data_IF_281812442704
#
_entry.id   IF_281812442704
#
_cell.length_a   1.000
_cell.length_b   1.000
_cell.length_c   1.000
_cell.angle_alpha   90.00
_cell.angle_beta   90.00
_cell.angle_gamma   90.00
#
_symmetry.space_group_name_H-M   'P 1'
#
loop_
_entity.id
_entity.type
_entity.pdbx_description
1 polymer ?
#
# COMPACT_ATOMS: atom_id res chain seq x y z
N UNK A 1 -0.19 -24.70 43.95
CA UNK A 1 0.52 -25.49 44.49
C UNK A 1 1.54 -26.83 43.39
N UNK A 2 2.27 -25.77 42.43
CA UNK A 2 2.57 -26.68 41.02
C UNK A 2 3.83 -25.68 40.55
N UNK A 3 4.94 -25.49 41.70
CA UNK A 3 6.28 -25.35 41.38
C UNK A 3 7.43 -26.13 41.86
N UNK A 4 6.97 -27.23 42.75
CA UNK A 4 7.81 -27.84 43.57
C UNK A 4 8.15 -29.49 42.56
N UNK A 5 6.97 -29.49 41.42
CA UNK A 5 7.50 -30.79 40.61
C UNK A 5 8.01 -30.63 39.45
N UNK A 6 9.35 -29.83 39.18
CA UNK A 6 10.17 -29.66 38.57
C UNK A 6 11.57 -29.23 38.62
N UNK A 7 12.02 -29.77 40.09
CA UNK A 7 13.51 -29.99 40.54
C UNK A 7 13.73 -30.98 39.71
N UNK A 8 14.56 -30.57 39.11
CA UNK A 8 16.06 -31.47 38.57
C UNK A 8 16.37 -32.39 39.32
N UNK A 9 16.12 -33.78 38.85
CA UNK A 9 16.30 -35.13 39.00
C UNK A 9 18.13 -34.82 39.70
N UNK A 10 18.49 -34.47 39.15
CA UNK A 10 19.86 -34.08 39.35
C UNK A 10 19.87 -32.97 41.16
N UNK A 11 19.61 -32.05 41.14
CA UNK A 11 18.84 -31.18 42.44
C UNK A 11 19.02 -32.53 43.43
N UNK A 12 17.59 -33.28 43.30
CA UNK A 12 17.63 -34.17 44.31
C UNK A 12 18.42 -35.05 44.72
N UNK A 13 19.00 -35.68 44.06
CA UNK A 13 20.49 -36.35 44.25
C UNK A 13 21.19 -35.76 45.11
N UNK A 14 21.52 -34.56 44.53
CA UNK A 14 22.52 -33.87 45.57
C UNK A 14 22.26 -33.47 46.50
N UNK A 15 20.56 -33.82 46.85
CA UNK A 15 20.06 -33.04 48.34
C UNK A 15 20.16 -34.70 49.31
N UNK A 16 19.95 -35.41 48.54
CA UNK A 16 20.12 -37.22 49.41
C UNK A 16 21.62 -37.35 49.38
N UNK A 17 22.22 -37.15 48.56
CA UNK A 17 23.80 -37.42 48.91
C UNK A 17 24.48 -36.27 50.05
N UNK A 18 24.19 -35.38 50.23
CA UNK A 18 24.42 -34.29 51.11
C UNK A 18 23.78 -34.69 52.44
N UNK A 19 22.59 -35.19 52.45
CA UNK A 19 22.06 -35.65 53.67
C UNK A 19 22.67 -36.77 54.13
N UNK A 20 22.28 -37.49 53.46
CA UNK A 20 23.84 -38.79 54.09
C UNK A 20 24.95 -38.78 54.02
N UNK A 21 25.98 -38.02 53.77
CA UNK A 21 27.15 -37.40 53.99
C UNK A 21 26.82 -36.19 55.28
N UNK A 22 26.14 -35.74 55.59
CA UNK A 22 25.73 -34.77 56.82
C UNK A 22 25.75 -36.24 58.21
N UNK A 23 24.77 -37.11 57.84
CA UNK A 23 24.16 -38.34 59.15
C UNK A 23 25.65 -38.89 59.37
N UNK A 24 26.28 -39.29 58.10
CA UNK A 24 27.69 -39.73 58.32
C UNK A 24 28.68 -39.12 59.21
N UNK A 25 28.52 -38.02 59.37
CA UNK A 25 29.72 -37.31 59.66
C UNK A 25 29.31 -37.07 60.89
N UNK A 26 27.45 -36.65 61.35
CA UNK A 26 27.63 -36.28 62.73
C UNK A 26 27.56 -38.39 63.50
N UNK A 27 27.47 -39.41 62.66
CA UNK A 27 27.60 -40.30 62.99
C UNK A 27 29.19 -40.62 63.99
N UNK A 28 30.01 -40.18 62.45
CA UNK A 28 31.31 -40.28 63.30
C UNK A 28 31.97 -39.39 64.06
N UNK A 29 30.89 -38.40 64.88
CA UNK A 29 31.43 -37.33 65.69
C UNK A 29 30.88 -38.50 66.92
N UNK A 30 29.67 -38.73 66.99
CA UNK A 30 29.48 -39.74 68.15
C UNK A 30 29.68 -40.78 68.41
N UNK A 31 30.54 -41.69 67.11
CA UNK A 31 30.75 -42.63 67.50
C UNK A 31 32.57 -42.75 67.97
N UNK A 32 33.46 -42.07 67.22
CA UNK A 32 34.45 -41.69 67.55
C UNK A 32 35.25 -40.16 68.06
N UNK A 33 34.57 -39.50 67.98
CA UNK A 33 35.20 -38.06 68.78
C UNK A 33 34.54 -37.83 69.98
N UNK A 34 33.20 -38.38 69.55
CA UNK A 34 32.15 -37.79 70.87
C UNK A 34 32.23 -36.22 71.29
N UNK A 35 30.87 -35.69 71.39
CA UNK A 35 30.39 -34.55 71.10
C UNK A 35 30.80 -33.41 72.28
N UNK A 36 31.06 -33.99 73.33
CA UNK A 36 31.48 -33.15 74.55
C UNK A 36 33.27 -33.09 74.17
N UNK A 37 33.74 -33.58 73.68
CA UNK A 37 35.47 -33.49 72.96
C UNK A 37 35.85 -32.68 71.78
N UNK A 38 34.42 -32.95 71.06
CA UNK A 38 34.33 -32.26 69.16
C UNK A 38 33.99 -30.34 70.29
N UNK A 39 33.63 -30.36 71.01
CA UNK A 39 33.16 -28.63 71.54
C UNK A 39 34.03 -27.66 72.13
N UNK A 40 35.49 -28.61 72.88
CA UNK A 40 36.36 -27.92 73.55
C UNK A 40 37.48 -28.34 72.22
N UNK A 41 37.45 -28.37 71.22
CA UNK A 41 38.56 -28.52 69.74
C UNK A 41 39.29 -27.40 69.88
N UNK A 42 40.74 -27.24 69.66
CA UNK A 42 41.28 -25.94 69.43
C UNK A 42 40.38 -25.53 67.96
N UNK A 43 40.69 -24.03 67.43
CA UNK A 43 39.54 -23.64 66.09
C UNK A 43 40.08 -24.18 65.18
N UNK A 44 41.89 -24.22 65.26
CA UNK A 44 42.50 -24.80 63.64
C UNK A 44 42.05 -26.36 64.04
N UNK A 45 42.13 -27.20 64.16
CA UNK A 45 41.59 -28.64 64.46
C UNK A 45 40.34 -28.79 64.14
N UNK A 46 39.62 -27.69 64.48
CA UNK A 46 37.73 -27.58 64.21
C UNK A 46 37.65 -26.97 62.73
N UNK A 47 38.32 -26.73 62.39
CA UNK A 47 38.61 -25.77 60.97
C UNK A 47 39.03 -26.94 60.11
N UNK A 48 40.49 -27.61 60.46
CA UNK A 48 40.82 -28.41 58.79
C UNK A 48 39.34 -29.63 58.99
N UNK A 49 38.86 -30.23 60.04
CA UNK A 49 37.43 -30.88 60.21
C UNK A 49 36.69 -30.47 59.05
N UNK A 50 36.20 -28.85 59.67
CA UNK A 50 35.06 -28.98 59.03
C UNK A 50 35.12 -28.53 57.36
N UNK A 51 36.58 -28.15 56.85
CA UNK A 51 36.92 -27.94 55.56
C UNK A 51 37.03 -29.29 55.01
N UNK A 52 37.30 -30.24 55.39
CA UNK A 52 37.19 -31.74 55.42
C UNK A 52 35.93 -32.00 54.87
N UNK A 53 35.06 -32.07 55.79
CA UNK A 53 33.50 -32.61 55.75
C UNK A 53 32.60 -31.19 54.92
N UNK A 54 32.99 -30.09 54.59
CA UNK A 54 32.25 -29.29 53.29
C UNK A 54 33.27 -29.29 52.33
N UNK A 55 34.57 -29.30 51.98
CA UNK A 55 34.89 -29.58 50.55
C UNK A 55 34.34 -30.46 49.67
N UNK A 56 34.07 -32.03 50.27
CA UNK A 56 33.59 -32.50 48.80
C UNK A 56 31.81 -32.10 48.68
N UNK A 57 30.85 -31.65 49.59
CA UNK A 57 29.63 -30.94 49.58
C UNK A 57 29.53 -30.24 48.75
N UNK A 58 30.43 -29.03 49.01
CA UNK A 58 30.83 -27.74 47.58
C UNK A 58 30.86 -28.18 46.48
N UNK A 59 31.97 -28.92 46.01
CA UNK A 59 32.44 -29.91 44.87
C UNK A 59 31.40 -30.17 44.24
N UNK A 60 30.99 -30.84 45.18
CA UNK A 60 29.08 -31.65 44.48
C UNK A 60 28.30 -30.37 43.99
N UNK A 61 27.96 -29.77 45.10
CA UNK A 61 27.05 -28.82 44.37
C UNK A 61 27.59 -28.10 42.73
N UNK A 62 28.50 -27.56 42.74
CA UNK A 62 29.22 -27.39 41.68
C UNK A 62 29.39 -27.80 40.02
N UNK A 63 29.35 -29.26 40.67
CA UNK A 63 29.32 -29.66 39.53
C UNK A 63 28.02 -30.08 39.03
N UNK A 64 26.89 -30.24 39.92
CA UNK A 64 25.15 -30.39 39.69
C UNK A 64 25.21 -28.64 39.17
N UNK A 65 25.31 -27.61 39.74
CA UNK A 65 25.14 -26.49 38.97
C UNK A 65 25.80 -26.30 37.75
N UNK A 66 27.14 -26.88 37.58
CA UNK A 66 27.53 -26.50 36.09
C UNK A 66 26.72 -27.38 34.82
N UNK A 67 26.17 -28.65 35.17
CA UNK A 67 25.43 -29.66 34.25
C UNK A 67 24.40 -29.09 33.96
N UNK A 68 23.61 -28.20 35.00
CA UNK A 68 22.43 -27.48 34.89
C UNK A 68 22.60 -26.44 33.89
N UNK A 69 23.16 -25.59 34.30
CA UNK A 69 23.48 -24.43 33.18
C UNK A 69 23.83 -24.79 32.17
N UNK A 70 24.72 -26.00 31.92
CA UNK A 70 25.17 -26.04 30.41
C UNK A 70 23.79 -26.56 29.64
N UNK A 71 23.02 -27.10 30.51
CA UNK A 71 21.83 -27.65 29.63
C UNK A 71 20.81 -26.51 29.34
N UNK A 72 20.86 -25.69 29.88
CA UNK A 72 20.27 -24.38 30.24
C UNK A 72 20.64 -23.84 29.16
N UNK A 73 21.59 -23.57 28.59
CA UNK A 73 22.88 -23.17 27.94
C UNK A 73 22.70 -23.42 26.59
N UNK A 74 22.35 -24.55 26.78
CA UNK A 74 21.74 -25.73 25.02
C UNK A 74 20.43 -25.25 24.38
N UNK A 75 19.96 -25.27 25.46
CA UNK A 75 18.10 -24.76 25.38
C UNK A 75 18.31 -23.78 24.67
N UNK A 76 18.70 -22.17 25.55
CA UNK A 76 18.44 -21.23 24.90
C UNK A 76 19.07 -20.91 23.58
N UNK A 77 20.22 -21.63 23.65
CA UNK A 77 20.48 -21.47 22.16
C UNK A 77 19.97 -22.11 21.28
N UNK A 78 19.57 -23.29 21.06
CA UNK A 78 18.21 -23.99 20.46
C UNK A 78 17.04 -23.47 19.89
N UNK A 79 16.69 -22.38 21.20
CA UNK A 79 15.33 -21.63 21.00
C UNK A 79 15.71 -20.42 20.04
N UNK A 80 17.10 -19.62 20.45
CA UNK A 80 17.54 -18.88 19.86
C UNK A 80 17.85 -18.87 18.07
N UNK A 81 18.24 -19.88 17.96
CA UNK A 81 18.45 -20.57 16.70
C UNK A 81 16.90 -20.38 16.04
N UNK A 82 16.19 -21.06 16.61
CA UNK A 82 14.71 -21.55 15.77
C UNK A 82 13.97 -19.87 15.91
N UNK A 83 14.33 -18.99 16.79
CA UNK A 83 13.79 -17.63 16.57
C UNK A 83 14.34 -16.78 15.48
N UNK A 84 15.54 -16.94 15.37
CA UNK A 84 16.73 -16.55 13.93
C UNK A 84 15.92 -17.31 12.27
N UNK A 85 15.51 -18.25 12.46
CA UNK A 85 14.96 -18.66 11.27
C UNK A 85 13.36 -18.82 11.04
N UNK A 86 13.09 -17.78 12.35
CA UNK A 86 11.48 -17.79 11.88
C UNK A 86 11.40 -15.78 11.24
N UNK A 87 12.61 -15.53 11.85
CA UNK A 87 12.91 -14.15 11.50
C UNK A 87 13.12 -13.95 9.89
N UNK A 88 13.95 -14.89 9.60
CA UNK A 88 14.53 -14.98 7.84
C UNK A 88 13.59 -15.23 7.02
N UNK A 89 12.62 -16.18 7.67
CA UNK A 89 11.20 -16.81 6.79
C UNK A 89 10.80 -15.80 6.60
N UNK A 90 9.99 -14.82 7.58
CA UNK A 90 9.43 -13.78 7.89
C UNK A 90 9.77 -12.48 7.15
N UNK A 91 11.08 -12.46 6.99
CA UNK A 91 11.90 -11.23 6.66
C UNK A 91 11.23 -11.65 4.65
N UNK A 92 11.85 -12.69 4.30
CA UNK A 92 11.64 -13.02 2.64
C UNK A 92 10.34 -13.05 2.72
N UNK A 93 9.00 -13.70 3.66
CA UNK A 93 7.53 -13.75 3.37
C UNK A 93 7.82 -11.81 3.02
N UNK A 94 8.19 -11.12 4.18
CA UNK A 94 7.78 -9.52 3.83
C UNK A 94 7.87 -9.12 2.99
N UNK A 95 9.46 -9.43 2.13
CA UNK A 95 10.16 -8.54 0.69
C UNK A 95 8.54 -8.78 -0.16
N UNK A 96 8.21 -10.74 -0.36
CA UNK A 96 7.52 -10.74 -1.37
C UNK A 96 6.06 -10.25 -1.57
N UNK A 97 5.81 -9.90 0.01
CA UNK A 97 4.42 -8.98 0.11
C UNK A 97 4.62 -7.77 -0.20
N UNK A 98 6.15 -6.83 0.08
CA UNK A 98 6.30 -5.44 -0.47
C UNK A 98 6.11 -5.79 -2.23
N UNK A 99 7.02 -6.55 -2.56
CA UNK A 99 6.37 -6.50 -4.78
C UNK A 99 5.05 -6.31 -4.83
N UNK A 100 4.59 -7.73 -4.27
CA UNK A 100 2.96 -8.00 -4.85
C UNK A 100 2.09 -6.93 -4.44
N UNK A 101 2.46 -6.21 -3.27
CA UNK A 101 1.86 -4.58 -2.42
C UNK A 101 2.02 -3.54 -3.63
N UNK A 102 3.02 -3.43 -4.08
CA UNK A 102 3.71 -2.49 -5.00
C UNK A 102 2.93 -2.58 -7.11
N UNK A 103 3.12 -3.76 -6.94
CA UNK A 103 2.05 -4.14 -8.16
C UNK A 103 0.82 -4.03 -7.72
N UNK A 104 -0.42 -4.27 -6.85
CA UNK A 104 -1.64 -4.10 -6.90
C UNK A 104 -1.89 -3.03 -6.64
N UNK A 105 -0.90 -1.95 -5.88
CA UNK A 105 -1.24 -0.57 -6.07
C UNK A 105 -0.93 0.03 -7.53
N UNK A 106 -0.20 -0.49 -8.48
CA UNK A 106 -0.40 0.40 -9.54
C UNK A 106 -0.97 -0.07 -10.68
N UNK A 107 -2.29 -1.14 -10.49
CA UNK A 107 -2.65 -2.04 -11.33
C UNK A 107 -4.31 -1.51 -10.18
N UNK A 108 -4.40 -1.06 -9.16
CA UNK A 108 -5.80 0.08 -8.37
C UNK A 108 -5.68 0.97 -8.68
N UNK A 109 -4.54 1.91 -8.98
CA UNK A 109 -4.47 3.05 -9.72
C UNK A 109 -5.15 3.44 -11.19
N UNK A 110 -4.75 2.52 -11.86
CA UNK A 110 -5.20 1.97 -13.14
C UNK A 110 -6.76 1.86 -13.28
N UNK A 111 -6.93 1.03 -12.51
CA UNK A 111 -8.58 0.87 -12.25
C UNK A 111 -9.22 1.98 -11.84
N UNK A 112 -8.83 2.79 -11.17
CA UNK A 112 -9.40 3.99 -10.61
C UNK A 112 -9.50 4.99 -11.72
N UNK A 113 -8.18 5.19 -12.29
CA UNK A 113 -8.47 6.10 -13.31
C UNK A 113 -9.39 5.77 -14.28
N UNK A 114 -9.46 4.39 -14.95
CA UNK A 114 -10.32 3.86 -16.51
C UNK A 114 -11.45 3.68 -15.81
N UNK A 115 -11.78 4.25 -14.65
CA UNK A 115 -13.59 4.46 -13.37
C UNK A 115 -13.74 6.00 -14.03
N UNK A 116 -12.80 6.77 -13.08
CA UNK A 116 -13.16 8.26 -13.86
C UNK A 116 -12.92 8.50 -15.10
N UNK A 117 -12.12 7.74 -16.10
CA UNK A 117 -12.27 8.13 -17.53
C UNK A 117 -13.25 7.69 -18.11
N UNK A 118 -13.96 7.00 -18.23
CA UNK A 118 -15.50 6.79 -18.24
C UNK A 118 -16.18 7.90 -17.93
N UNK A 119 -15.87 8.37 -16.61
CA UNK A 119 -17.45 9.41 -16.03
C UNK A 119 -17.04 10.93 -16.79
N UNK A 120 -16.05 11.08 -17.23
CA UNK A 120 -14.94 12.08 -17.74
C UNK A 120 -15.21 12.15 -19.29
N UNK A 121 -15.57 11.04 -19.97
CA UNK A 121 -15.81 10.87 -21.27
C UNK A 121 -17.65 10.83 -21.94
N UNK A 122 -17.93 10.43 -20.47
CA UNK A 122 -19.75 10.74 -20.61
C UNK A 122 -20.04 12.39 -20.29
N UNK A 123 -19.16 13.35 -19.51
CA UNK A 123 -18.91 14.52 -19.61
C UNK A 123 -18.99 15.45 -20.77
N UNK A 124 -17.95 14.84 -21.42
CA UNK A 124 -16.84 15.12 -22.60
C UNK A 124 -18.55 15.42 -23.52
N UNK A 125 -18.80 14.12 -23.78
CA UNK A 125 -19.98 13.57 -24.93
C UNK A 125 -21.08 14.78 -24.34
N UNK A 126 -21.69 15.08 -22.94
CA UNK A 126 -22.59 16.41 -22.96
C UNK A 126 -22.12 17.76 -23.28
N UNK A 127 -20.68 17.97 -22.65
CA UNK A 127 -20.49 19.00 -23.43
C UNK A 127 -20.19 19.37 -25.18
N UNK A 128 -19.99 18.11 -25.36
CA UNK A 128 -19.78 18.02 -26.89
C UNK A 128 -21.31 18.54 -27.32
N UNK A 129 -22.03 17.71 -27.16
CA UNK A 129 -23.60 17.78 -27.13
C UNK A 129 -23.99 19.35 -27.27
N UNK A 130 -24.08 20.09 -26.21
CA UNK A 130 -24.08 21.45 -25.86
C UNK A 130 -23.33 22.22 -27.14
N UNK A 131 -22.67 21.58 -27.33
CA UNK A 131 -21.55 22.89 -28.21
C UNK A 131 -22.30 22.42 -30.04
N UNK A 132 -22.79 21.24 -30.21
CA UNK A 132 -23.20 20.86 -31.56
C UNK A 132 -24.61 21.84 -31.47
N UNK A 133 -25.69 21.47 -30.51
CA UNK A 133 -26.92 21.60 -30.36
C UNK A 133 -26.64 23.52 -30.88
N UNK A 134 -25.33 24.07 -30.13
CA UNK A 134 -25.74 25.48 -30.48
C UNK A 134 -24.95 25.99 -31.53
N UNK A 135 -24.34 25.07 -32.44
CA UNK A 135 -24.00 25.23 -33.91
C UNK A 135 -25.40 25.04 -35.02
N UNK A 136 -26.32 23.94 -34.46
CA UNK A 136 -27.43 24.40 -35.49
C UNK A 136 -28.51 25.33 -35.01
N UNK A 137 -28.92 25.78 -33.70
CA UNK A 137 -29.76 26.77 -33.66
C UNK A 137 -29.21 27.87 -34.49
N UNK A 138 -27.98 28.08 -35.19
CA UNK A 138 -28.02 29.51 -35.98
C UNK A 138 -27.74 29.71 -37.17
N UNK A 139 -27.27 28.13 -37.74
CA UNK A 139 -27.46 28.43 -38.78
C UNK A 139 -28.72 27.77 -39.88
N UNK A 140 -29.18 28.99 -40.62
CA UNK A 140 -30.37 29.22 -41.16
C UNK A 140 -31.05 28.02 -42.24
N UNK A 141 -29.58 26.91 -42.62
CA UNK A 141 -30.41 25.36 -43.40
C UNK A 141 -29.97 24.61 -42.45
N UNK A 142 -29.78 24.06 -41.20
CA UNK A 142 -29.18 22.73 -40.26
C UNK A 142 -30.11 22.75 -39.22
N UNK A 143 -31.51 22.27 -39.65
CA UNK A 143 -32.04 22.04 -38.79
C UNK A 143 -32.44 20.02 -38.47
N UNK A 144 -31.53 20.05 -37.43
CA UNK A 144 -31.36 18.72 -36.71
C UNK A 144 -32.85 18.66 -35.70
N UNK A 145 -33.75 17.91 -36.07
CA UNK A 145 -35.13 18.23 -35.48
C UNK A 145 -34.98 17.62 -34.05
N UNK A 146 -36.03 18.12 -33.26
CA UNK A 146 -35.77 17.89 -31.87
C UNK A 146 -36.06 16.71 -31.57
N UNK A 147 -36.86 15.60 -32.21
CA UNK A 147 -36.47 14.45 -32.03
C UNK A 147 -35.11 13.51 -32.56
N UNK A 148 -34.49 14.12 -33.76
CA UNK A 148 -33.30 13.70 -33.61
C UNK A 148 -32.28 14.18 -32.28
N UNK A 149 -32.40 15.51 -31.99
CA UNK A 149 -31.64 15.63 -30.94
C UNK A 149 -32.15 14.90 -29.41
N UNK A 150 -33.22 14.33 -29.48
CA UNK A 150 -33.51 13.74 -28.48
C UNK A 150 -33.00 12.03 -28.25
N UNK A 151 -33.25 11.63 -29.77
CA UNK A 151 -32.65 10.60 -29.98
C UNK A 151 -30.79 10.45 -29.69
N UNK A 152 -30.39 11.13 -29.93
CA UNK A 152 -28.89 11.55 -29.96
C UNK A 152 -28.00 11.70 -28.44
N UNK A 153 -29.20 12.28 -27.23
CA UNK A 153 -29.09 12.36 -26.52
C UNK A 153 -29.35 10.82 -25.60
N UNK A 154 -30.58 10.45 -26.19
CA UNK A 154 -30.75 9.21 -25.66
C UNK A 154 -29.15 7.95 -26.31
N UNK A 155 -28.88 8.12 -27.14
CA UNK A 155 -27.63 7.70 -27.41
C UNK A 155 -26.37 7.50 -26.53
N UNK A 156 -26.28 8.93 -26.12
CA UNK A 156 -25.26 9.39 -24.93
C UNK A 156 -25.80 8.88 -23.65
N UNK A 157 -26.65 8.82 -23.49
CA UNK A 157 -27.33 7.99 -22.27
C UNK A 157 -27.06 5.99 -22.41
N UNK A 158 -27.23 5.96 -23.80
CA UNK A 158 -27.16 4.55 -23.58
C UNK A 158 -25.77 3.58 -23.71
N UNK A 159 -24.59 4.63 -23.53
CA UNK A 159 -23.00 4.03 -23.51
C UNK A 159 -22.45 4.70 -24.50
N UNK A 160 -22.87 5.75 -25.66
CA UNK A 160 -22.39 6.50 -26.62
C UNK A 160 -21.48 7.61 -26.29
N UNK A 161 -20.73 7.88 -25.43
CA UNK A 161 -20.43 9.06 -25.53
C UNK A 161 -19.28 10.14 -26.38
N UNK A 162 -19.48 9.65 -27.89
CA UNK A 162 -18.96 10.25 -28.80
C UNK A 162 -19.93 10.27 -29.95
N UNK A 163 -21.03 10.01 -29.41
CA UNK A 163 -22.17 10.80 -30.53
C UNK A 163 -22.30 11.51 -31.23
N UNK A 164 -22.17 12.82 -30.24
CA UNK A 164 -22.30 13.92 -30.85
C UNK A 164 -21.08 14.66 -31.42
N UNK A 165 -19.78 13.96 -30.57
CA UNK A 165 -18.44 14.18 -30.94
C UNK A 165 -18.04 13.73 -32.97
N UNK A 166 -18.86 12.23 -33.09
CA UNK A 166 -18.68 12.17 -34.56
C UNK A 166 -20.01 12.95 -35.42
N UNK A 167 -20.75 13.19 -34.86
CA UNK A 167 -21.75 14.63 -35.85
C UNK A 167 -20.84 15.98 -35.48
N UNK A 168 -20.54 16.20 -35.02
CA UNK A 168 -19.36 17.55 -34.92
C UNK A 168 -18.23 17.40 -35.68
N UNK A 169 -17.72 16.15 -36.06
CA UNK A 169 -16.64 15.82 -36.59
C UNK A 169 -17.33 15.81 -38.43
N UNK A 170 -18.20 15.25 -38.67
CA UNK A 170 -18.98 15.20 -39.82
C UNK A 170 -19.16 16.49 -40.28
N UNK A 171 -19.77 17.51 -39.48
CA UNK A 171 -20.39 19.17 -39.63
C UNK A 171 -18.92 19.75 -40.13
N UNK A 172 -18.02 19.50 -38.88
CA UNK A 172 -16.67 20.10 -39.57
C UNK A 172 -15.85 20.07 -40.78
N UNK A 173 -16.42 18.52 -41.41
CA UNK A 173 -15.81 17.82 -42.67
C UNK A 173 -16.47 18.58 -43.80
N UNK A 174 -17.71 18.75 -43.55
CA UNK A 174 -18.94 19.18 -44.73
C UNK A 174 -18.82 20.32 -44.73
N UNK A 175 -18.18 21.18 -44.20
CA UNK A 175 -18.11 22.96 -44.15
C UNK A 175 -16.65 22.78 -45.18
N UNK A 176 -16.80 23.86 -46.17
CA UNK A 176 -16.13 24.14 -47.53
C UNK A 176 -15.36 25.21 -47.18
N UNK A 177 -15.65 26.11 -45.79
CA UNK A 177 -14.63 27.08 -45.52
C UNK A 177 -13.95 27.29 -44.31
N UNK A 178 -12.93 27.47 -44.21
CA UNK A 178 -12.24 27.90 -43.15
C UNK A 178 -12.79 28.70 -41.89
N UNK A 179 -13.78 30.24 -42.12
CA UNK A 179 -14.20 30.55 -41.60
C UNK A 179 -15.55 30.16 -40.95
N UNK A 180 -16.35 28.94 -41.39
CA UNK A 180 -17.56 28.44 -41.11
C UNK A 180 -16.87 27.10 -39.73
N UNK A 181 -15.76 26.29 -40.62
CA UNK A 181 -15.19 25.36 -39.66
C UNK A 181 -14.91 26.33 -38.50
N UNK A 182 -14.31 27.56 -38.54
CA UNK A 182 -13.95 27.99 -37.09
C UNK A 182 -15.39 28.67 -36.15
N UNK A 183 -16.32 29.32 -36.94
CA UNK A 183 -17.40 29.75 -36.49
C UNK A 183 -18.33 28.21 -35.18
N UNK A 184 -18.04 27.01 -36.27
CA UNK A 184 -18.53 26.03 -35.41
C UNK A 184 -18.02 26.04 -33.76
N UNK A 185 -16.92 26.35 -33.42
CA UNK A 185 -15.96 26.32 -32.44
C UNK A 185 -16.15 27.65 -31.47
N UNK A 186 -15.92 28.92 -32.26
CA UNK A 186 -15.68 30.16 -31.89
C UNK A 186 -16.58 31.20 -32.26
N UNK A 187 -17.61 31.17 -33.14
CA UNK A 187 -18.84 32.16 -33.81
C UNK A 187 -19.84 32.39 -32.51
N UNK A 188 -19.17 32.14 -31.54
CA UNK A 188 -20.36 32.50 -30.30
C UNK A 188 -19.75 32.39 -29.13
N UNK A 189 -19.69 33.43 -28.22
CA UNK A 189 -18.96 32.96 -26.74
C UNK A 189 -19.52 31.85 -26.15
N UNK A 190 -21.12 31.71 -26.48
CA UNK A 190 -21.44 30.11 -26.00
C UNK A 190 -20.47 28.78 -26.73
N UNK A 191 -19.99 28.79 -28.05
CA UNK A 191 -19.58 27.83 -28.68
C UNK A 191 -18.22 28.04 -28.01
N UNK A 192 -17.51 29.21 -27.96
CA UNK A 192 -16.43 29.27 -27.16
C UNK A 192 -15.93 28.44 -25.87
N UNK A 193 -16.64 28.84 -24.96
CA UNK A 193 -17.45 28.35 -24.11
C UNK A 193 -17.43 26.86 -23.52
N UNK A 194 -18.05 26.30 -24.36
CA UNK A 194 -18.01 24.58 -24.42
C UNK A 194 -16.60 24.39 -25.18
N UNK A 195 -16.34 24.64 -25.79
CA UNK A 195 -15.23 24.58 -27.00
C UNK A 195 -13.75 24.28 -25.82
N UNK A 196 -13.91 25.27 -25.14
CA UNK A 196 -12.75 25.30 -24.29
C UNK A 196 -12.72 24.66 -23.02
N UNK A 197 -14.13 24.47 -22.14
CA UNK A 197 -14.04 23.43 -21.40
C UNK A 197 -13.82 22.06 -21.97
N UNK A 198 -14.19 21.35 -22.90
CA UNK A 198 -14.11 20.37 -23.75
C UNK A 198 -12.58 20.58 -23.87
N UNK A 199 -11.94 21.44 -24.46
CA UNK A 199 -10.46 21.59 -24.21
C UNK A 199 -10.02 21.29 -22.80
N UNK A 200 -9.67 22.06 -22.00
CA UNK A 200 -9.72 22.01 -20.43
C UNK A 200 -9.64 20.38 -19.65
N UNK A 201 -11.14 20.01 -19.85
CA UNK A 201 -11.43 18.74 -18.99
C UNK A 201 -10.73 17.16 -20.10
N UNK A 202 -10.31 17.56 -21.30
CA UNK A 202 -9.66 16.53 -21.90
C UNK A 202 -8.29 16.26 -21.80
N UNK A 203 -7.74 17.69 -21.37
CA UNK A 203 -6.02 17.78 -21.42
C UNK A 203 -5.82 17.30 -20.06
N UNK A 204 -6.74 17.83 -18.99
CA UNK A 204 -6.86 16.85 -17.44
C UNK A 204 -6.78 15.28 -17.28
N UNK A 205 -7.93 15.17 -18.57
CA UNK A 205 -7.89 13.10 -18.73
C UNK A 205 -6.35 12.70 -19.25
N UNK A 206 -5.69 13.28 -20.16
CA UNK A 206 -4.70 12.73 -20.62
C UNK A 206 -3.39 13.27 -19.78
N UNK A 207 -3.49 14.46 -19.20
CA UNK A 207 -2.51 14.51 -17.93
C UNK A 207 -2.62 13.04 -16.65
N UNK A 208 -3.86 13.18 -16.39
CA UNK A 208 -3.95 11.70 -15.63
C UNK A 208 -3.58 10.48 -15.93
N UNK A 209 -3.88 10.47 -16.95
CA UNK A 209 -3.21 8.95 -17.99
C UNK A 209 -2.04 8.76 -17.97
N UNK A 210 -1.55 9.80 -17.98
CA UNK A 210 0.66 9.79 -18.31
C UNK A 210 0.57 9.73 -16.77
N UNK A 211 -0.22 10.18 -15.79
CA UNK A 211 0.23 10.00 -14.31
C UNK A 211 0.62 8.35 -13.91
N UNK A 212 -0.81 7.38 -14.64
CA UNK A 212 -0.50 6.23 -14.10
C UNK A 212 -0.24 5.04 -15.51
N UNK A 213 0.08 5.39 -16.18
CA UNK A 213 0.59 4.72 -17.77
C UNK A 213 1.97 4.86 -18.38
N UNK A 214 2.21 4.31 -17.37
CA UNK A 214 4.44 4.45 -17.60
C UNK A 214 4.38 4.12 -19.45
N UNK A 215 3.72 3.84 -19.90
CA UNK A 215 3.64 3.20 -21.55
C UNK A 215 2.82 3.65 -22.72
N UNK A 216 2.53 4.46 -21.88
CA UNK A 216 1.62 5.94 -22.57
C UNK A 216 0.60 5.01 -23.66
N UNK A 217 0.41 3.44 -23.17
CA UNK A 217 -1.04 2.94 -24.02
C UNK A 217 -2.50 3.73 -23.96
N UNK A 218 -2.78 3.54 -22.76
CA UNK A 218 -4.20 4.20 -22.20
C UNK A 218 -4.06 5.76 -22.49
N UNK A 219 -2.83 6.29 -22.75
CA UNK A 219 -2.65 7.45 -23.18
C UNK A 219 -2.98 8.00 -24.81
N UNK A 220 -2.21 7.05 -25.28
CA UNK A 220 -1.91 6.59 -26.66
C UNK A 220 -3.62 6.30 -27.33
N UNK A 221 -4.18 5.48 -26.60
CA UNK A 221 -5.59 5.13 -26.62
C UNK A 221 -6.69 6.28 -26.53
N UNK A 222 -6.48 6.83 -25.46
CA UNK A 222 -7.59 7.60 -25.51
C UNK A 222 -7.15 9.68 -26.46
N UNK A 223 -5.96 9.28 -27.08
CA UNK A 223 -5.60 10.57 -28.26
C UNK A 223 -6.31 9.88 -29.72
N UNK A 224 -6.38 8.56 -29.93
CA UNK A 224 -7.02 7.98 -30.86
C UNK A 224 -8.87 7.93 -31.22
N UNK A 225 -9.41 8.40 -29.83
CA UNK A 225 -10.60 8.34 -29.85
C UNK A 225 -11.49 9.23 -30.68
N UNK A 226 -13.04 9.53 -31.21
CA UNK A 226 -13.18 10.44 -31.90
C UNK A 226 -13.09 11.99 -30.90
N UNK A 227 -12.70 11.98 -29.31
CA UNK A 227 -12.54 12.62 -28.60
C UNK A 227 -11.62 13.61 -28.73
N UNK A 228 -10.46 12.65 -28.72
CA UNK A 228 -8.85 12.72 -29.31
C UNK A 228 -8.80 14.24 -30.78
N UNK A 229 -9.50 13.14 -31.61
CA UNK A 229 -9.35 13.61 -33.39
C UNK A 229 -10.69 15.23 -32.82
N UNK A 230 -11.23 15.10 -32.14
CA UNK A 230 -11.89 16.86 -32.24
C UNK A 230 -11.06 17.47 -31.13
N UNK A 231 -10.52 17.03 -30.05
CA UNK A 231 -9.23 17.75 -29.55
C UNK A 231 -8.68 18.39 -30.22
N UNK A 232 -7.64 17.51 -31.61
CA UNK A 232 -6.90 17.73 -31.77
C UNK A 232 -7.43 19.33 -33.13
N UNK A 233 -8.59 19.09 -33.49
CA UNK A 233 -9.09 20.03 -34.23
C UNK A 233 -9.26 21.47 -33.45
N UNK A 234 -10.03 21.53 -32.59
CA UNK A 234 -10.55 22.47 -31.90
C UNK A 234 -9.42 23.00 -30.88
N UNK A 235 -8.20 22.28 -30.74
CA UNK A 235 -7.20 23.04 -30.34
C UNK A 235 -6.50 23.84 -31.41
N UNK A 236 -6.71 23.73 -32.82
CA UNK A 236 -6.28 24.16 -33.75
C UNK A 236 -6.93 25.68 -33.76
N UNK A 237 -8.50 25.77 -34.00
CA UNK A 237 -9.41 26.70 -33.55
C UNK A 237 -9.31 27.69 -32.57
N UNK A 238 -8.66 26.85 -31.16
CA UNK A 238 -8.71 27.67 -30.49
C UNK A 238 -6.99 28.36 -30.34
N UNK A 239 -5.85 27.85 -30.86
CA UNK A 239 -4.54 29.04 -31.49
C UNK A 239 -5.26 29.67 -32.07
N UNK A 240 -5.78 29.73 -33.37
CA UNK A 240 -6.42 31.08 -33.94
C UNK A 240 -7.31 32.00 -33.61
N UNK A 241 -8.16 31.23 -32.50
CA UNK A 241 -9.35 32.35 -31.95
C UNK A 241 -8.38 33.97 -31.20
N UNK A 242 -9.58 34.66 -31.10
CA UNK A 242 -9.04 36.23 -30.37
C UNK A 242 -9.02 35.83 -28.94
N UNK A 243 -7.89 36.49 -28.35
CA UNK A 243 -7.64 36.33 -26.73
C UNK A 243 -9.15 36.34 -26.07
N UNK A 244 -9.87 37.09 -26.53
CA UNK A 244 -11.03 36.84 -25.43
C UNK A 244 -11.80 35.88 -25.47
N UNK A 245 -12.00 35.32 -26.62
CA UNK A 245 -13.17 33.68 -26.90
C UNK A 245 -11.76 32.62 -26.28
N UNK A 246 -10.61 32.97 -26.51
CA UNK A 246 -9.53 31.57 -26.44
C UNK A 246 -9.41 31.58 -24.70
N UNK A 247 -9.89 32.80 -23.79
CA UNK A 247 -9.54 32.31 -22.33
C UNK A 247 -10.80 32.12 -21.85
N UNK A 248 -9.76 30.99 -21.05
CA UNK A 248 -11.30 30.08 -19.90
C UNK A 248 -11.48 31.07 -19.36
N UNK A 249 -10.77 32.36 -18.24
CA UNK A 249 -11.36 33.37 -17.13
C UNK A 249 -12.69 33.91 -17.77
N UNK A 250 -12.43 34.42 -19.33
CA UNK A 250 -13.79 35.35 -19.81
C UNK A 250 -14.83 34.47 -20.18
N UNK A 251 -14.39 33.47 -20.57
CA UNK A 251 -15.50 32.68 -21.54
C UNK A 251 -16.10 31.68 -20.14
N UNK A 252 -15.62 31.52 -19.37
CA UNK A 252 -15.99 30.89 -18.03
C UNK A 252 -15.97 29.61 -17.26
N UNK A 253 -14.93 29.28 -16.76
CA UNK A 253 -14.88 28.32 -15.68
C UNK A 253 -14.03 28.78 -14.05
N UNK A 254 -13.98 30.19 -13.42
CA UNK A 254 -13.38 30.05 -12.44
C UNK A 254 -14.64 30.18 -11.47
N UNK A 255 -14.85 29.07 -10.99
CA UNK A 255 -15.27 29.74 -9.53
C UNK A 255 -13.79 29.71 -8.97
N UNK A 256 -13.72 30.49 -8.22
CA UNK A 256 -12.60 31.50 -7.62
C UNK A 256 -13.17 30.41 -5.83
N UNK A 257 -11.79 29.45 -5.98
CA UNK A 257 -11.33 28.90 -4.63
C UNK A 257 -10.96 30.05 -3.56
#
# INVERSE_FOLDING_TARGET
MSRLSSLDWRTWFGLVVTLAWLLLGYFYIRVTVGWNAFTVLPADELGNFLEGAFAPLAFLWLVIGYFIQQRELERNTEALSSQLHEIERSAEQSVIQSEKLAESEVHARQQTFLTIAQNVRAQLGTTTGLLFISSQSAAADGHVTQEEQSELFSRLGQNDPEVFTRRLLETHIMLDDEASRFALFYGTDVRARHTNNFLFTFERLLARAEAVDPDQVIRDSLSGTGHGLLYQIAKRHQLNAPEELRDPARTGTYVKM
#
